data_IF_463248332853
#
_entry.id   IF_463248332853
#
_cell.length_a   1.000
_cell.length_b   1.000
_cell.length_c   1.000
_cell.angle_alpha   90.00
_cell.angle_beta   90.00
_cell.angle_gamma   90.00
#
_symmetry.space_group_name_H-M   'P 1'
#
loop_
_entity.id
_entity.type
_entity.pdbx_description
1 polymer ?
#
# COMPACT_ATOMS: atom_id res chain seq x y z
N UNK A 1 -0.45 15.52 21.48
CA UNK A 1 -1.13 15.17 20.86
C UNK A 1 -2.06 15.95 19.61
N UNK A 2 -1.04 16.85 18.92
CA UNK A 2 -1.46 17.88 18.04
C UNK A 2 -0.93 17.07 16.88
N UNK A 3 0.48 16.48 16.89
CA UNK A 3 1.57 15.78 15.92
C UNK A 3 0.26 14.88 14.87
N UNK A 4 0.00 14.00 16.50
CA UNK A 4 -1.20 12.83 15.66
C UNK A 4 -2.06 13.21 14.68
N UNK A 5 -2.55 14.67 15.18
CA UNK A 5 -3.85 14.94 14.59
C UNK A 5 -3.73 15.33 13.23
N UNK A 6 -2.00 16.16 12.60
CA UNK A 6 -1.84 16.36 11.48
C UNK A 6 -1.48 15.37 10.53
N UNK A 7 -0.99 14.35 11.43
CA UNK A 7 -0.27 13.05 10.50
C UNK A 7 -1.33 11.45 10.69
N UNK A 8 -2.66 12.17 11.04
CA UNK A 8 -3.16 10.60 10.99
C UNK A 8 -3.45 9.97 10.24
N UNK A 9 -3.29 10.42 8.43
CA UNK A 9 -3.30 9.94 7.23
C UNK A 9 -2.33 9.12 7.04
N UNK A 10 -0.90 9.88 7.01
CA UNK A 10 0.19 8.68 6.99
C UNK A 10 0.44 7.76 8.08
N UNK A 11 0.03 8.12 9.03
CA UNK A 11 0.10 7.26 10.19
C UNK A 11 -0.82 5.29 9.91
N UNK A 12 -2.30 6.14 9.47
CA UNK A 12 -3.39 5.03 9.15
C UNK A 12 -2.71 4.62 7.94
N UNK A 13 -2.15 4.99 7.14
CA UNK A 13 -1.46 4.15 5.70
C UNK A 13 -0.88 3.33 6.13
N UNK A 14 0.58 4.04 6.99
CA UNK A 14 1.68 3.04 6.92
C UNK A 14 1.44 2.18 7.98
N UNK A 15 0.35 1.79 8.78
CA UNK A 15 -0.26 0.66 9.44
C UNK A 15 -1.04 0.17 8.47
N UNK A 16 -1.64 0.30 7.51
CA UNK A 16 -2.30 -0.25 6.52
C UNK A 16 -1.75 -1.40 5.45
N UNK A 17 -0.11 -0.70 5.39
CA UNK A 17 0.76 -1.11 4.72
C UNK A 17 1.56 -2.03 5.20
N UNK A 18 1.72 -2.34 6.76
CA UNK A 18 2.05 -3.02 7.84
C UNK A 18 0.99 -4.42 7.64
N UNK A 19 0.10 -4.03 7.71
CA UNK A 19 -0.99 -5.06 7.75
C UNK A 19 -0.97 -5.79 6.38
N UNK A 20 -0.82 -5.55 5.24
CA UNK A 20 -0.60 -5.85 4.02
C UNK A 20 0.57 -6.85 3.89
N UNK A 21 1.65 -6.52 4.68
CA UNK A 21 2.86 -7.18 4.27
C UNK A 21 2.49 -8.26 5.34
N UNK A 22 1.99 -8.37 7.00
CA UNK A 22 1.65 -9.30 7.37
C UNK A 22 0.43 -10.72 6.65
N UNK A 23 -0.34 -10.21 5.94
CA UNK A 23 -1.14 -10.96 5.29
C UNK A 23 -0.18 -11.87 4.42
N UNK A 24 0.63 -11.28 3.40
CA UNK A 24 1.56 -11.46 2.75
C UNK A 24 2.26 -12.70 3.15
N UNK A 25 2.93 -12.42 4.74
CA UNK A 25 3.30 -13.42 5.55
C UNK A 25 3.10 -14.79 5.64
N UNK A 26 1.45 -14.63 5.61
CA UNK A 26 0.94 -16.05 6.20
C UNK A 26 1.57 -17.47 5.22
N UNK A 27 1.58 -18.63 6.08
CA UNK A 27 2.44 -19.97 5.53
C UNK A 27 1.93 -20.22 3.98
N UNK A 28 0.30 -19.88 4.67
CA UNK A 28 -0.81 -20.28 3.23
C UNK A 28 -0.65 -19.07 1.61
N UNK A 29 -0.54 -19.25 0.63
CA UNK A 29 -0.04 -18.52 -0.58
C UNK A 29 -1.37 -17.69 -0.43
N UNK A 30 -1.44 -16.12 -0.51
CA UNK A 30 -2.61 -15.34 -0.53
C UNK A 30 -2.59 -15.45 -1.81
N UNK A 31 -2.04 -15.22 -2.80
CA UNK A 31 -2.27 -15.58 -4.13
C UNK A 31 -2.32 -17.03 -4.59
N UNK A 32 -3.31 -17.63 -4.80
CA UNK A 32 -3.04 -18.87 -5.20
C UNK A 32 -2.86 -18.84 -6.75
N UNK A 33 -1.87 -19.56 -7.26
CA UNK A 33 -1.31 -19.93 -8.24
C UNK A 33 -2.62 -20.30 -9.50
N UNK A 34 -2.79 -19.54 -10.45
CA UNK A 34 -4.16 -19.95 -11.25
C UNK A 34 -3.42 -20.34 -12.92
N UNK A 35 -3.99 -20.92 -13.40
CA UNK A 35 -3.52 -21.22 -14.93
C UNK A 35 -3.32 -20.51 -16.01
N UNK A 36 -2.51 -20.13 -16.18
CA UNK A 36 -1.97 -18.40 -16.88
C UNK A 36 -1.10 -16.90 -16.24
N UNK A 37 -1.65 -17.34 -15.11
CA UNK A 37 -0.45 -16.45 -13.88
C UNK A 37 0.74 -16.25 -14.86
N UNK A 38 1.10 -14.45 -14.55
CA UNK A 38 2.76 -14.52 -14.78
C UNK A 38 3.69 -15.16 -13.67
N UNK A 39 4.56 -15.43 -13.94
CA UNK A 39 5.30 -16.39 -12.96
C UNK A 39 5.89 -15.08 -12.00
N UNK A 40 5.80 -14.18 -12.10
CA UNK A 40 6.46 -12.80 -11.06
C UNK A 40 5.30 -12.71 -10.12
N UNK A 41 4.14 -13.28 -10.21
CA UNK A 41 3.14 -12.71 -9.22
C UNK A 41 3.81 -14.11 -7.76
N UNK A 42 3.79 -14.97 -8.41
CA UNK A 42 4.51 -16.01 -7.43
C UNK A 42 5.40 -15.60 -6.47
N UNK A 43 6.25 -14.30 -6.96
CA UNK A 43 7.09 -13.71 -6.37
C UNK A 43 7.00 -12.70 -4.79
N UNK A 44 5.47 -12.38 -5.18
CA UNK A 44 5.31 -11.35 -4.09
C UNK A 44 4.53 -12.27 -2.73
N UNK A 45 4.01 -13.19 -3.10
CA UNK A 45 3.64 -14.16 -2.03
C UNK A 45 5.02 -15.35 -1.11
N UNK A 46 5.94 -14.75 -1.44
CA UNK A 46 7.35 -15.00 -1.04
C UNK A 46 7.64 -14.07 0.45
N UNK A 47 8.09 -14.91 1.37
CA UNK A 47 8.53 -14.12 2.58
C UNK A 47 9.28 -12.54 2.76
N UNK A 48 10.64 -12.90 1.89
CA UNK A 48 11.22 -11.80 1.78
C UNK A 48 10.71 -10.63 1.36
N UNK A 49 9.72 -10.46 0.17
CA UNK A 49 9.28 -9.65 -0.01
C UNK A 49 7.89 -8.77 1.37
N UNK A 50 7.05 -9.81 1.56
CA UNK A 50 5.93 -9.64 3.04
C UNK A 50 7.34 -8.80 3.89
N UNK A 51 8.43 -9.31 4.20
CA UNK A 51 9.04 -8.14 5.38
C UNK A 51 9.66 -7.06 4.72
N UNK A 52 9.95 -7.30 3.47
CA UNK A 52 9.93 -5.83 3.12
C UNK A 52 8.54 -4.56 3.09
N UNK A 53 7.56 -4.99 3.12
CA UNK A 53 6.32 -4.52 3.04
C UNK A 53 6.54 -3.72 4.62
N UNK A 54 6.61 -4.75 5.47
CA UNK A 54 6.25 -4.55 6.71
C UNK A 54 7.29 -3.31 7.16
N UNK A 55 8.68 -3.44 6.63
CA UNK A 55 9.71 -2.60 7.15
C UNK A 55 9.60 -1.46 6.27
N UNK A 56 9.34 -1.04 4.80
CA UNK A 56 8.36 -0.01 4.51
C UNK A 56 7.47 0.59 5.11
N UNK A 57 6.76 -0.37 5.69
CA UNK A 57 5.52 0.56 6.73
C UNK A 57 5.94 0.71 8.10
N UNK A 58 6.77 0.26 8.55
CA UNK A 58 7.77 0.94 9.79
C UNK A 58 8.60 1.97 9.73
N UNK A 59 9.15 1.48 8.84
CA UNK A 59 9.94 3.29 8.03
C UNK A 59 8.48 4.15 8.30
N UNK A 60 7.91 4.08 6.77
CA UNK A 60 7.13 5.38 6.84
C UNK A 60 6.45 5.70 8.42
N UNK A 61 5.78 5.00 9.37
CA UNK A 61 5.08 5.03 10.70
C UNK A 61 6.20 5.69 11.34
N UNK A 62 7.23 5.54 11.85
CA UNK A 62 8.55 6.33 12.59
C UNK A 62 8.81 7.01 12.18
N UNK A 63 8.97 8.09 10.47
CA UNK A 63 8.85 9.50 10.27
C UNK A 63 7.30 10.01 10.33
N UNK A 64 6.36 9.85 10.31
CA UNK A 64 5.22 10.11 10.67
C UNK A 64 4.82 10.06 12.25
N UNK A 65 5.52 9.83 12.75
CA UNK A 65 5.73 10.13 14.74
C UNK A 65 6.74 10.99 15.03
N UNK A 66 7.39 11.75 14.12
CA UNK A 66 8.49 12.75 13.93
C UNK A 66 7.65 13.81 13.01
N UNK A 67 7.69 15.51 13.22
CA UNK A 67 7.55 16.43 12.82
C UNK A 67 7.51 16.34 11.15
N UNK A 68 7.01 16.31 10.45
CA UNK A 68 7.42 15.78 8.82
C UNK A 68 7.75 17.04 7.89
N UNK A 69 9.21 17.27 7.84
CA UNK A 69 9.83 18.46 6.67
C UNK A 69 8.87 17.92 5.56
N UNK A 70 9.25 18.71 4.40
CA UNK A 70 8.46 18.71 3.18
C UNK A 70 8.97 17.77 2.23
N UNK A 71 10.38 17.32 2.71
CA UNK A 71 11.22 16.30 2.22
C UNK A 71 10.74 15.06 2.66
N UNK A 72 10.19 14.80 4.14
CA UNK A 72 10.00 13.79 4.71
C UNK A 72 8.65 13.44 4.48
N UNK A 73 7.84 14.18 4.03
CA UNK A 73 6.25 13.92 3.33
C UNK A 73 6.48 13.46 2.43
N UNK A 74 7.53 13.82 1.40
CA UNK A 74 7.54 13.67 -0.21
C UNK A 74 7.89 12.19 0.08
N UNK A 75 9.22 11.59 1.08
CA UNK A 75 9.74 10.47 0.88
C UNK A 75 8.51 8.82 1.23
N UNK A 76 7.76 9.42 2.27
CA UNK A 76 6.45 8.91 3.05
C UNK A 76 5.46 8.49 1.87
N UNK A 77 5.16 10.01 0.80
CA UNK A 77 4.25 10.07 0.30
C UNK A 77 4.61 8.64 -1.04
N UNK A 78 5.93 9.30 -1.44
CA UNK A 78 6.81 8.09 -2.56
C UNK A 78 6.36 6.62 -2.02
N UNK A 79 6.87 6.25 -0.87
CA UNK A 79 6.86 4.91 -0.51
C UNK A 79 5.46 4.29 -0.76
N UNK A 80 5.05 5.23 0.08
CA UNK A 80 3.41 4.23 0.38
C UNK A 80 2.57 4.24 -1.21
N UNK A 81 2.81 5.30 -2.25
CA UNK A 81 2.46 5.05 -3.56
C UNK A 81 2.87 4.12 -4.33
N UNK A 82 4.44 4.17 -4.23
CA UNK A 82 4.69 2.63 -4.79
C UNK A 82 4.11 1.26 -4.15
N UNK A 83 4.09 0.94 -3.31
CA UNK A 83 3.52 -0.32 -2.24
C UNK A 83 2.10 -0.20 -3.11
N UNK A 84 1.34 0.89 -2.31
CA UNK A 84 -0.66 0.80 -3.25
C UNK A 84 -0.33 0.76 -4.39
N UNK A 85 0.35 1.35 -5.44
CA UNK A 85 -0.03 0.89 -6.76
C UNK A 85 0.64 -0.55 -7.31
N UNK A 86 1.62 -0.68 -6.66
CA UNK A 86 2.36 -2.19 -6.84
C UNK A 86 1.14 -3.18 -6.61
N UNK A 87 1.00 -2.91 -5.72
CA UNK A 87 0.08 -3.85 -4.97
C UNK A 87 -1.19 -4.35 -5.57
N UNK A 88 -1.92 -3.11 -5.76
CA UNK A 88 -3.31 -2.59 -7.09
C UNK A 88 -2.62 -3.55 -7.69
N UNK A 89 -1.75 -3.32 -9.07
CA UNK A 89 -0.97 -3.70 -9.95
C UNK A 89 -1.35 -5.57 -9.87
N UNK A 90 -0.69 -5.91 -8.97
CA UNK A 90 -0.65 -7.60 -8.60
C UNK A 90 -2.14 -7.69 -8.67
N UNK A 91 -2.67 -7.15 -8.00
CA UNK A 91 -4.65 -7.86 -7.42
C UNK A 91 -5.54 -7.68 -8.90
N UNK A 92 -4.54 -6.67 -9.52
CA UNK A 92 -5.92 -6.63 -10.65
C UNK A 92 -5.26 -7.75 -12.11
N UNK A 93 -4.17 -8.23 -11.66
CA UNK A 93 -3.58 -8.99 -13.21
C UNK A 93 -3.88 -10.12 -12.30
N UNK A 94 -3.85 -10.50 -11.04
CA UNK A 94 -4.50 -11.88 -10.34
C UNK A 94 -5.65 -12.30 -10.74
N UNK A 95 -6.79 -11.15 -10.53
CA UNK A 95 -7.93 -11.24 -10.85
C UNK A 95 -8.62 -11.62 -12.27
N UNK A 96 -8.03 -10.67 -13.20
CA UNK A 96 -7.83 -10.91 -14.70
C UNK A 96 -7.85 -12.11 -15.23
N UNK A 97 -6.57 -12.81 -14.33
CA UNK A 97 -6.44 -14.48 -14.75
C UNK A 97 -7.29 -15.79 -14.12
N UNK A 98 -8.35 -14.99 -13.28
CA UNK A 98 -9.20 -16.00 -12.53
C UNK A 98 -10.09 -16.62 -13.83
N UNK A 99 -10.24 -17.70 -13.72
CA UNK A 99 -11.48 -18.66 -14.46
C UNK A 99 -13.04 -18.32 -14.00
N UNK A 100 -13.41 -16.99 -14.74
CA UNK A 100 -14.51 -16.85 -13.92
C UNK A 100 -15.15 -15.13 -13.59
N UNK A 101 -14.00 -14.13 -13.93
CA UNK A 101 -14.14 -12.50 -14.04
C UNK A 101 -15.33 -12.18 -14.59
N UNK A 102 -16.16 -12.43 -14.87
CA UNK A 102 -17.55 -11.83 -15.86
C UNK A 102 -18.87 -12.13 -15.03
N UNK A 103 -18.39 -13.47 -13.34
CA UNK A 103 -19.75 -13.38 -12.81
C UNK A 103 -19.60 -13.36 -11.36
N UNK A 104 -18.23 -13.33 -11.06
CA UNK A 104 -18.14 -13.07 -9.17
C UNK A 104 -17.07 -11.84 -9.16
N UNK A 105 -17.69 -10.81 -8.49
CA UNK A 105 -16.63 -9.51 -7.92
C UNK A 105 -15.34 -9.53 -7.90
N UNK A 106 -14.87 -8.43 -8.60
CA UNK A 106 -13.91 -8.09 -8.07
C UNK A 106 -13.08 -8.59 -6.57
N UNK A 107 -11.75 -9.21 -6.53
CA UNK A 107 -11.90 -9.27 -4.72
C UNK A 107 -11.44 -8.24 -3.94
N UNK A 108 -12.53 -8.28 -3.15
CA UNK A 108 -12.67 -7.17 -2.24
C UNK A 108 -11.16 -6.36 -1.96
N UNK A 109 -9.86 -7.35 -2.13
CA UNK A 109 -8.95 -6.86 -1.84
C UNK A 109 -8.18 -5.82 -3.27
N UNK A 110 -8.21 -6.20 -4.37
CA UNK A 110 -8.07 -6.00 -5.45
C UNK A 110 -8.86 -3.92 -4.93
N UNK A 111 -10.19 -4.13 -4.78
CA UNK A 111 -10.91 -2.88 -4.77
C UNK A 111 -10.20 -1.83 -3.52
N UNK A 112 -10.35 -2.38 -2.65
CA UNK A 112 -9.35 -1.48 -1.23
C UNK A 112 -8.13 -1.35 -1.74
N UNK A 113 -7.24 -1.96 -2.26
CA UNK A 113 -5.66 -1.66 -2.74
C UNK A 113 -6.03 -0.43 -3.60
N UNK A 114 -6.45 -0.31 -4.47
CA UNK A 114 -6.71 0.58 -5.86
C UNK A 114 -7.65 2.18 -4.84
N UNK A 115 -8.71 1.88 -4.06
CA UNK A 115 -9.27 2.80 -2.84
C UNK A 115 -7.83 3.45 -2.36
N UNK A 116 -6.69 2.83 -1.28
CA UNK A 116 -5.80 3.14 -0.93
C UNK A 116 -4.78 4.20 -1.98
N UNK A 117 -4.82 3.90 -2.75
CA UNK A 117 -3.26 4.21 -4.03
C UNK A 117 -4.20 5.58 -4.38
N UNK A 118 -5.96 5.19 -4.56
CA UNK A 118 -6.28 6.96 -4.85
C UNK A 118 -6.22 7.94 -4.20
N UNK A 119 -6.16 7.26 -2.78
CA UNK A 119 -6.57 7.95 -1.62
C UNK A 119 -5.23 9.29 -0.85
N UNK A 120 -4.06 8.34 -1.09
CA UNK A 120 -2.59 8.61 -1.28
C UNK A 120 -2.86 9.59 -2.35
N UNK A 121 -2.45 9.25 -3.59
CA UNK A 121 -2.58 10.50 -4.69
C UNK A 121 -3.39 11.59 -4.40
N UNK A 122 -4.55 11.40 -3.65
CA UNK A 122 -5.58 13.00 -3.51
C UNK A 122 -4.92 13.63 -2.56
N UNK A 123 -4.48 13.08 -1.42
CA UNK A 123 -3.55 13.12 -0.10
C UNK A 123 -2.10 14.15 -0.75
N UNK A 124 -1.63 13.64 -1.63
CA UNK A 124 -0.69 13.79 -1.94
C UNK A 124 -0.63 15.10 -2.62
N UNK A 125 -1.84 15.33 -3.74
CA UNK A 125 -2.03 16.32 -4.27
C UNK A 125 -2.34 17.75 -3.62
N UNK A 126 -3.00 17.54 -2.76
CA UNK A 126 -4.32 18.73 -1.50
C UNK A 126 -3.22 18.83 -0.54
N UNK A 127 -2.44 17.85 0.27
CA UNK A 127 -1.71 17.75 1.18
C UNK A 127 -0.27 18.46 1.31
N UNK A 128 0.26 18.35 0.11
CA UNK A 128 1.39 19.07 -0.10
C UNK A 128 1.14 20.88 -0.20
N UNK A 129 -0.17 21.34 -0.95
CA UNK A 129 -0.69 22.87 -0.88
C UNK A 129 -0.87 23.20 1.45
N UNK A 130 -0.99 21.93 2.33
CA UNK A 130 -1.11 22.42 3.05
C UNK A 130 -0.07 22.66 4.23
N UNK A 131 1.10 22.09 3.78
CA UNK A 131 2.52 21.83 4.07
C UNK A 131 3.41 23.19 3.53
N UNK A 132 2.70 23.70 2.27
CA UNK A 132 3.78 24.72 1.60
C UNK A 132 3.35 26.38 2.26
N UNK A 133 2.23 26.24 2.91
CA UNK A 133 1.39 27.52 3.53
C UNK A 133 2.28 27.42 5.09
N UNK A 134 3.31 26.71 5.64
CA UNK A 134 3.65 26.53 6.87
C UNK A 134 5.37 26.87 7.21
N UNK A 135 5.74 26.84 5.36
CA UNK A 135 7.01 26.49 5.46
C UNK A 135 7.27 28.34 5.01
#
# INVERSE_FOLDING_TARGET
MQLFRENRFWILTSLETIFLGLTFSDPKPYLKPIVGDPSWIGLVDIPPFSFALVLVGIVCLTMCLTPLSKFGLSIVTFLLSLVWIFSSIVFIVHDLNMPGFFIAYPHIDATLSTFVAIRITVEAVFGTKYYERRT
#
